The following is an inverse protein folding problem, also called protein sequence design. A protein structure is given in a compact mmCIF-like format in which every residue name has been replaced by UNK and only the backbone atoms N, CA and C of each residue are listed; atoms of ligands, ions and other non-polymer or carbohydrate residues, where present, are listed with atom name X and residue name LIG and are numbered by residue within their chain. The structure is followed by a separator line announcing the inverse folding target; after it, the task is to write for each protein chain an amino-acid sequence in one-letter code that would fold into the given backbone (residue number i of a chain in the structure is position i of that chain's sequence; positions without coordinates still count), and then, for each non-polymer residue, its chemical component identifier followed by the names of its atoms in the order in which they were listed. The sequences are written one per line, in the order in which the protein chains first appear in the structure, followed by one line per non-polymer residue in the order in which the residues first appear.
data_IF_250068691646
#
_entry.id   IF_250068691646
#
_cell.length_a   1.000
_cell.length_b   1.000
_cell.length_c   1.000
_cell.angle_alpha   90.00
_cell.angle_beta   90.00
_cell.angle_gamma   90.00
#
_symmetry.space_group_name_H-M   'P 1'
#
loop_
_entity.id
_entity.type
_entity.pdbx_description
1 polymer ?
#
# COMPACT_ATOMS: atom_id res chain seq x y z
N UNK A 1 -1.59 -15.04 -4.40
CA UNK A 1 -2.00 -13.42 -4.61
C UNK A 1 -3.07 -12.83 -4.08
N UNK A 2 -3.58 -12.10 -3.38
CA UNK A 2 -5.09 -11.43 -3.18
C UNK A 2 -4.82 -10.58 -3.52
N UNK A 3 -6.29 -9.67 -4.13
CA UNK A 3 -6.34 -8.44 -4.36
C UNK A 3 -7.60 -7.88 -3.64
N UNK A 4 -7.54 -6.84 -2.85
CA UNK A 4 -8.73 -6.67 -1.90
C UNK A 4 -9.02 -4.80 -2.17
N UNK A 5 -10.49 -4.87 -2.48
CA UNK A 5 -11.11 -3.41 -2.97
C UNK A 5 -11.39 -2.58 -1.09
N UNK A 6 -10.67 -1.64 -0.69
CA UNK A 6 -10.95 -1.24 0.89
C UNK A 6 -12.02 -0.05 0.25
N UNK A 7 -12.82 -0.02 1.34
CA UNK A 7 -13.98 0.87 0.73
C UNK A 7 -14.66 1.41 2.59
N UNK A 8 -13.70 2.44 3.23
CA UNK A 8 -13.69 2.66 4.33
C UNK A 8 -14.42 3.97 4.99
N UNK A 9 -15.18 3.73 5.76
CA UNK A 9 -16.33 4.65 5.97
C UNK A 9 -16.59 5.00 7.58
N UNK A 10 -15.31 5.07 8.45
CA UNK A 10 -15.07 5.35 9.53
C UNK A 10 -14.08 6.01 10.24
N UNK A 11 -13.68 6.43 11.38
CA UNK A 11 -12.34 7.07 11.77
C UNK A 11 -11.60 6.06 11.52
N UNK A 12 -11.84 5.16 12.80
CA UNK A 12 -10.36 3.74 12.79
C UNK A 12 -10.59 2.76 12.76
N UNK A 13 -9.76 1.56 12.02
CA UNK A 13 -10.04 0.26 12.28
C UNK A 13 -9.01 -0.40 13.29
N UNK A 14 -9.02 -0.76 13.94
CA UNK A 14 -8.39 -1.92 15.24
C UNK A 14 -8.05 -3.15 14.75
N UNK A 15 -7.75 -3.37 13.09
CA UNK A 15 -7.28 -4.46 12.70
C UNK A 15 -5.96 -4.75 12.81
N UNK A 16 -5.71 -5.93 13.94
CA UNK A 16 -4.70 -6.37 14.46
C UNK A 16 -4.13 -7.47 12.84
N UNK A 17 -3.25 -7.29 12.47
CA UNK A 17 -2.46 -7.75 11.69
C UNK A 17 -0.89 -8.57 12.56
N UNK A 18 -1.08 -10.00 12.48
CA UNK A 18 -0.14 -10.90 12.67
C UNK A 18 1.28 -10.45 12.07
N UNK A 19 2.05 -10.16 12.00
CA UNK A 19 3.62 -10.14 11.32
C UNK A 19 3.22 -11.64 10.72
N UNK A 20 3.81 -11.63 9.06
CA UNK A 20 3.47 -12.77 8.71
C UNK A 20 4.68 -13.10 8.00
N UNK A 21 5.94 -13.17 7.76
CA UNK A 21 7.66 -13.73 7.18
C UNK A 21 6.84 -14.26 5.74
N UNK A 22 7.57 -13.54 4.55
CA UNK A 22 7.18 -14.00 3.16
C UNK A 22 6.44 -13.19 2.69
N UNK A 23 5.45 -12.01 3.29
CA UNK A 23 4.65 -11.58 2.68
C UNK A 23 5.06 -10.69 1.82
N UNK A 24 4.45 -9.73 0.43
CA UNK A 24 4.48 -8.49 -0.11
C UNK A 24 3.49 -7.87 0.12
N UNK A 25 3.15 -6.89 0.68
CA UNK A 25 2.17 -5.98 0.71
C UNK A 25 2.00 -4.29 0.14
N UNK A 26 1.42 -4.49 -1.13
CA UNK A 26 1.23 -3.02 -2.28
C UNK A 26 -0.11 -2.76 -1.30
N UNK A 27 0.33 -1.39 -1.14
CA UNK A 27 -1.51 -0.41 -0.84
C UNK A 27 -1.62 0.72 -1.89
N UNK A 28 -2.40 0.83 -3.09
CA UNK A 28 -2.72 2.36 -3.30
C UNK A 28 -3.91 3.20 -2.73
N UNK A 29 -3.84 4.24 -2.41
CA UNK A 29 -5.33 5.28 -2.07
C UNK A 29 -5.88 5.98 -3.27
N UNK A 30 -6.99 5.31 -3.41
CA UNK A 30 -7.52 6.45 -4.37
C UNK A 30 -8.32 7.82 -3.85
N UNK A 31 -9.01 7.57 -2.95
CA UNK A 31 -9.31 8.44 -2.59
C UNK A 31 -9.44 8.62 -0.83
N UNK A 32 -9.32 9.51 0.10
CA UNK A 32 -9.21 9.81 1.28
C UNK A 32 -8.11 9.76 1.83
N UNK A 33 -7.58 9.54 3.21
CA UNK A 33 -6.74 9.64 3.68
C UNK A 33 -6.20 8.34 4.80
N UNK A 34 -5.44 7.42 4.83
CA UNK A 34 -4.88 6.64 6.45
C UNK A 34 -3.69 6.89 6.74
N UNK A 35 -3.88 6.92 8.27
CA UNK A 35 -2.83 6.64 8.80
C UNK A 35 -2.24 5.45 9.47
N UNK A 36 -1.21 5.02 9.12
CA UNK A 36 -0.98 3.71 10.03
C UNK A 36 0.05 3.95 11.14
N UNK A 37 0.06 3.68 12.30
CA UNK A 37 0.59 3.56 13.22
C UNK A 37 1.78 1.87 13.34
N UNK A 38 3.25 2.82 13.18
CA UNK A 38 4.10 1.62 13.39
C UNK A 38 4.97 1.62 14.73
N UNK A 39 4.85 0.68 15.35
CA UNK A 39 5.00 0.41 16.55
C UNK A 39 4.96 1.88 17.58
N UNK A 40 5.40 1.91 18.53
CA UNK A 40 5.17 3.25 19.72
C UNK A 40 5.38 4.77 19.11
N UNK A 41 5.89 4.87 18.52
CA UNK A 41 6.49 6.49 18.05
C UNK A 41 6.41 6.75 16.17
N UNK A 42 5.77 5.95 15.51
CA UNK A 42 5.84 6.45 14.02
C UNK A 42 4.79 6.37 13.17
N UNK A 43 4.19 7.44 12.69
CA UNK A 43 3.44 7.17 12.10
C UNK A 43 3.13 7.07 10.27
N UNK A 44 2.77 6.88 9.53
CA UNK A 44 2.73 6.84 8.11
C UNK A 44 1.43 7.47 7.28
N UNK A 45 1.64 8.54 6.75
CA UNK A 45 0.29 8.84 6.09
C UNK A 45 0.05 8.93 4.66
N UNK A 46 -0.51 7.70 4.46
CA UNK A 46 -1.02 7.50 3.02
C UNK A 46 -2.32 8.59 2.08
N UNK A 47 -1.68 9.04 1.33
CA UNK A 47 -2.90 9.99 0.53
C UNK A 47 -3.57 9.86 -0.70
N UNK A 48 -4.01 10.41 -1.04
CA UNK A 48 -5.04 9.48 -2.43
C UNK A 48 -3.38 9.66 -3.76
N UNK A 49 -3.59 8.78 -4.29
CA UNK A 49 -2.27 8.72 -5.20
C UNK A 49 -1.09 8.17 -4.86
N UNK A 50 -1.05 7.69 -3.73
CA UNK A 50 0.09 7.20 -2.81
C UNK A 50 0.09 5.95 -3.43
N UNK A 51 1.25 5.03 -3.65
CA UNK A 51 1.93 3.29 -2.95
C UNK A 51 2.42 3.23 -2.34
N UNK A 52 2.07 2.31 -1.22
CA UNK A 52 3.06 1.88 -0.76
C UNK A 52 3.48 0.21 -0.27
N UNK A 53 4.47 -0.03 -0.46
CA UNK A 53 4.88 -1.56 -0.73
C UNK A 53 5.67 -1.47 0.53
N UNK A 54 5.01 -2.88 1.41
CA UNK A 54 5.67 -3.35 2.64
C UNK A 54 6.34 -4.68 2.72
N UNK A 55 6.98 -4.96 3.65
CA UNK A 55 6.85 -6.57 4.25
C UNK A 55 5.99 -7.02 5.53
N UNK A 56 5.31 -7.53 5.83
CA UNK A 56 4.23 -7.68 7.38
C UNK A 56 5.13 -8.20 8.50
N UNK A 57 6.38 -7.74 8.10
CA UNK A 57 7.08 -8.12 9.31
C UNK A 57 7.00 -7.65 10.62
N UNK A 58 5.96 -6.50 10.69
CA UNK A 58 5.93 -5.98 12.18
C UNK A 58 4.32 -5.42 12.52
N UNK A 59 4.25 -5.75 13.31
CA UNK A 59 2.43 -5.55 13.29
C UNK A 59 2.07 -3.96 13.71
N UNK A 60 1.34 -3.87 12.88
CA UNK A 60 0.31 -2.45 12.49
C UNK A 60 -0.41 -2.63 13.42
N UNK A 61 -0.73 -1.57 14.63
CA UNK A 61 -1.62 -1.47 15.54
C UNK A 61 -3.00 -0.92 15.33
N UNK A 62 -3.14 0.37 14.40
CA UNK A 62 -4.22 1.00 14.23
C UNK A 62 -3.77 1.53 13.18
N UNK A 63 -5.30 1.49 12.43
CA UNK A 63 -4.96 2.71 11.11
C UNK A 63 -6.06 3.32 11.73
N UNK A 64 -5.69 4.66 11.01
CA UNK A 64 -6.54 5.59 10.97
C UNK A 64 -7.17 6.47 10.27
N UNK A 65 -8.71 6.96 9.63
CA UNK A 65 -9.09 7.58 8.72
C UNK A 65 -9.46 9.20 8.90
N UNK A 66 -8.60 9.80 8.84
CA UNK A 66 -8.94 11.14 9.94
C UNK A 66 -9.80 11.84 8.92
N UNK A 67 -10.52 11.50 7.63
CA UNK A 67 -11.54 12.31 6.81
C UNK A 67 -12.97 11.67 7.01
N UNK A 68 -12.59 10.28 7.93
CA UNK A 68 -13.55 9.21 8.27
C UNK A 68 -14.08 8.45 6.40
N UNK A 69 -13.27 8.47 5.44
CA UNK A 69 -13.43 8.28 4.61
C UNK A 69 -11.67 7.82 3.89
N UNK A 70 -12.13 6.30 3.09
CA UNK A 70 -10.71 5.82 2.26
C UNK A 70 -11.03 4.71 1.65
N UNK A 71 -10.24 4.83 0.34
CA UNK A 71 -10.49 4.27 -1.01
C UNK A 71 -9.56 3.64 -1.67
N UNK A 72 -9.33 2.79 -1.27
CA UNK A 72 -8.13 2.19 -1.94
C UNK A 72 -8.11 0.36 -2.51
N UNK A 73 -6.66 -0.22 -2.91
CA UNK A 73 -6.68 -1.57 -3.05
C UNK A 73 -5.86 -2.00 -2.33
N UNK A 74 -5.52 -3.21 -1.93
CA UNK A 74 -4.63 -3.89 -1.30
C UNK A 74 -4.18 -5.34 -2.12
N UNK A 75 -3.03 -5.34 -2.05
CA UNK A 75 -2.84 -6.60 -2.89
C UNK A 75 -1.36 -7.02 -2.08
N UNK A 76 -1.83 -8.44 -1.94
CA UNK A 76 -1.31 -8.94 -0.35
C UNK A 76 -0.57 -10.88 -1.80
N UNK A 77 0.76 -10.62 -1.81
CA UNK A 77 1.53 -11.98 -2.24
C UNK A 77 2.22 -12.76 -1.50
N UNK A 78 2.11 -13.62 -1.07
CA UNK A 78 2.72 -14.60 -0.49
C UNK A 78 3.44 -15.41 -1.00
N UNK A 79 4.73 -15.33 -0.72
CA UNK A 79 6.06 -15.61 -1.72
C UNK A 79 6.07 -17.21 -1.60
N UNK A 80 5.42 -18.15 -0.48
CA UNK A 80 5.78 -19.46 -0.31
C UNK A 80 4.58 -19.99 -1.25
N UNK A 81 3.52 -19.26 -1.24
CA UNK A 81 2.16 -20.32 -1.86
C UNK A 81 2.54 -20.13 -3.92
N UNK A 82 3.13 -19.15 -4.12
CA UNK A 82 2.93 -19.23 -5.32
C UNK A 82 3.61 -20.43 -6.01
N UNK A 83 2.74 -20.92 -7.16
CA UNK A 83 2.60 -22.11 -7.75
C UNK A 83 3.48 -22.16 -8.91
N UNK A 84 4.45 -23.20 -9.34
CA UNK A 84 5.45 -23.44 -10.08
C UNK A 84 5.15 -22.97 -11.65
N UNK A 85 3.67 -22.90 -11.92
CA UNK A 85 3.16 -22.45 -13.10
C UNK A 85 3.47 -20.65 -12.86
N UNK A 86 2.82 -20.52 -11.78
CA UNK A 86 3.31 -18.73 -11.92
C UNK A 86 4.97 -18.46 -11.70
N UNK A 87 5.62 -19.33 -11.10
CA UNK A 87 6.91 -18.63 -11.09
C UNK A 87 7.53 -18.83 -13.02
N UNK A 88 6.80 -19.72 -13.27
CA UNK A 88 7.29 -19.39 -14.90
C UNK A 88 7.11 -18.63 -15.92
N UNK A 89 5.47 -17.78 -15.08
CA UNK A 89 4.89 -16.89 -15.86
C UNK A 89 6.11 -15.81 -15.41
N UNK A 90 6.39 -15.68 -14.19
CA UNK A 90 7.09 -14.44 -13.93
C UNK A 90 8.39 -14.74 -14.26
N UNK A 91 9.27 -15.22 -14.44
CA UNK A 91 10.26 -15.45 -15.00
C UNK A 91 10.32 -14.92 -16.70
N UNK A 92 9.54 -16.05 -16.96
CA UNK A 92 9.53 -15.28 -18.62
C UNK A 92 8.94 -14.23 -18.88
N UNK A 93 8.46 -12.95 -17.83
CA UNK A 93 8.11 -11.93 -17.80
C UNK A 93 9.54 -10.81 -17.13
N UNK A 94 10.16 -11.50 -16.83
CA UNK A 94 11.28 -11.14 -16.15
C UNK A 94 11.03 -10.23 -14.92
N UNK A 95 10.06 -10.43 -14.00
CA UNK A 95 9.27 -9.94 -13.30
C UNK A 95 10.39 -10.79 -11.85
N UNK A 96 11.25 -9.96 -10.97
CA UNK A 96 11.35 -10.34 -9.83
C UNK A 96 11.05 -10.21 -8.65
N UNK A 97 10.31 -10.75 -7.91
CA UNK A 97 9.70 -10.80 -6.68
C UNK A 97 10.35 -10.54 -5.62
N UNK A 98 11.76 -10.99 -5.50
CA UNK A 98 12.78 -11.07 -4.59
C UNK A 98 12.99 -9.96 -4.18
N UNK A 99 13.32 -9.25 -5.77
CA UNK A 99 13.79 -7.60 -5.36
C UNK A 99 12.97 -6.75 -5.08
N UNK A 100 11.55 -6.90 -5.84
CA UNK A 100 10.99 -5.90 -4.68
C UNK A 100 10.63 -6.50 -2.71
N UNK A 101 10.93 -7.77 -2.43
CA UNK A 101 10.44 -8.47 -1.52
C UNK A 101 12.33 -7.41 -0.08
N UNK A 102 13.50 -7.83 -0.83
CA UNK A 102 13.95 -7.22 -0.52
C UNK A 102 14.29 -5.77 -0.50
N UNK A 103 13.50 -5.13 -1.53
CA UNK A 103 13.40 -3.42 -1.09
C UNK A 103 12.83 -3.46 0.04
N UNK A 104 11.21 -3.63 0.32
CA UNK A 104 10.78 -3.42 1.36
C UNK A 104 11.20 -3.75 2.42
N UNK A 105 11.83 -5.19 2.50
CA UNK A 105 12.47 -5.19 3.40
C UNK A 105 13.68 -4.29 4.40
N UNK A 106 14.40 -3.50 3.25
CA UNK A 106 15.36 -2.77 3.76
C UNK A 106 14.75 -1.46 4.76
N UNK A 107 13.46 -0.75 4.51
CA UNK A 107 12.49 -0.26 5.38
C UNK A 107 11.23 -0.82 5.26
N UNK A 108 10.59 -0.99 6.99
CA UNK A 108 9.44 -1.20 7.04
C UNK A 108 8.23 -0.86 6.53
N UNK A 109 8.47 0.48 5.70
CA UNK A 109 7.04 0.53 4.93
C UNK A 109 8.18 1.54 4.00
N UNK A 110 7.76 1.37 2.73
CA UNK A 110 8.36 2.35 1.44
C UNK A 110 6.74 2.77 0.91
N UNK A 111 6.98 4.28 0.82
CA UNK A 111 5.79 5.00 -0.03
C UNK A 111 6.27 6.05 -0.83
N UNK A 112 5.86 5.81 -2.06
CA UNK A 112 5.64 6.82 -3.25
C UNK A 112 4.50 7.58 -3.39
N UNK A 113 5.10 8.31 -4.00
CA UNK A 113 3.60 9.28 -5.37
C UNK A 113 3.39 8.10 -6.63
N UNK A 114 2.23 7.53 -7.01
CA UNK A 114 2.77 6.65 -7.93
C UNK A 114 2.30 7.62 -8.91
N UNK A 115 3.50 7.14 -9.69
CA UNK A 115 3.40 7.85 -11.25
C UNK A 115 2.04 7.58 -12.23
N UNK A 116 1.63 8.41 -13.60
CA UNK A 116 1.28 7.75 -13.92
C UNK A 116 0.41 6.70 -14.54
N UNK A 117 1.36 5.85 -15.11
CA UNK A 117 1.51 4.25 -15.46
C UNK A 117 0.52 3.72 -14.17
N UNK A 118 1.56 4.14 -13.06
CA UNK A 118 0.60 2.97 -11.81
C UNK A 118 -0.27 3.45 -11.86
N UNK A 119 -0.79 4.90 -11.23
CA UNK A 119 -2.48 5.32 -11.02
C UNK A 119 -3.27 4.75 -12.44
N UNK A 120 -2.91 4.91 -13.80
CA UNK A 120 -3.59 4.25 -14.61
C UNK A 120 -4.25 2.80 -14.67
N UNK A 121 -2.68 1.65 -14.14
CA UNK A 121 -3.09 0.55 -13.42
C UNK A 121 -4.05 0.24 -12.67
N UNK A 122 -4.08 1.05 -11.65
CA UNK A 122 -5.17 0.91 -10.44
C UNK A 122 -6.49 1.62 -10.72
N UNK A 123 -6.45 2.51 -12.11
CA UNK A 123 -8.26 3.35 -12.42
C UNK A 123 -8.45 2.35 -13.03
N UNK A 124 -7.92 1.33 -14.27
CA UNK A 124 -8.74 0.46 -14.74
C UNK A 124 -9.04 -0.95 -13.94
N UNK A 125 -8.41 -1.59 -12.47
CA UNK A 125 -9.12 -2.25 -11.82
C UNK A 125 -10.08 -1.68 -11.22
N UNK A 126 -10.43 -0.28 -11.35
CA UNK A 126 -11.86 0.05 -11.00
C UNK A 126 -12.78 -0.08 -11.84
N UNK A 127 -13.10 0.11 -13.18
CA UNK A 127 -13.25 0.21 -14.45
C UNK A 127 -13.73 -1.07 -15.29
N UNK A 128 -12.89 -2.09 -14.87
CA UNK A 128 -13.08 -3.24 -15.73
C UNK A 128 -14.69 -4.26 -15.72
N UNK A 129 -15.00 -4.64 -16.61
CA UNK A 129 -16.42 -5.12 -16.67
C UNK A 129 -16.16 -6.95 -15.90
N UNK A 130 -17.83 -7.15 -15.57
CA UNK A 130 -17.19 -7.97 -14.25
C UNK A 130 -17.03 -9.20 -14.83
N UNK A 131 -17.68 -9.52 -16.01
CA UNK A 131 -17.21 -11.04 -16.68
C UNK A 131 -15.77 -11.20 -17.11
N UNK A 132 -15.12 -10.37 -17.02
CA UNK A 132 -13.35 -10.38 -17.45
C UNK A 132 -12.28 -10.11 -16.38
N UNK A 133 -13.44 -9.84 -15.21
CA UNK A 133 -12.56 -9.35 -14.02
C UNK A 133 -11.33 -9.79 -13.62
N UNK A 134 -11.78 -11.39 -12.99
CA UNK A 134 -10.60 -11.77 -12.35
C UNK A 134 -9.57 -12.47 -13.38
N UNK A 135 -10.02 -12.22 -14.80
CA UNK A 135 -8.70 -12.56 -15.65
C UNK A 135 -7.74 -11.14 -15.72
N UNK A 136 -8.73 -10.15 -16.06
CA UNK A 136 -8.31 -8.93 -15.64
C UNK A 136 -7.40 -8.24 -15.00
N UNK A 137 -7.61 -8.48 -13.46
CA UNK A 137 -7.08 -8.31 -12.73
C UNK A 137 -5.80 -9.25 -12.58
N UNK A 138 -5.35 -10.93 -12.87
CA UNK A 138 -4.43 -11.29 -13.12
C UNK A 138 -3.45 -10.24 -14.12
N UNK A 139 -3.82 -9.83 -15.27
CA UNK A 139 -3.05 -9.39 -15.95
C UNK A 139 -2.61 -8.12 -15.55
N UNK A 140 -3.47 -7.09 -15.12
CA UNK A 140 -3.05 -6.35 -14.59
C UNK A 140 -1.93 -6.09 -13.34
N UNK A 141 -1.64 -7.32 -12.56
CA UNK A 141 -0.79 -7.55 -11.37
C UNK A 141 0.47 -8.05 -11.95
N UNK A 142 0.36 -8.81 -13.24
CA UNK A 142 1.56 -8.88 -13.74
C UNK A 142 2.26 -7.71 -14.58
N UNK A 143 1.27 -6.87 -14.76
CA UNK A 143 1.89 -5.57 -15.08
C UNK A 143 2.80 -4.40 -14.26
N UNK A 144 1.66 -4.50 -12.88
CA UNK A 144 2.32 -3.93 -12.14
C UNK A 144 3.23 -4.12 -11.33
N UNK A 145 3.71 -5.75 -11.05
CA UNK A 145 4.80 -6.32 -10.86
C UNK A 145 6.12 -6.31 -11.52
N UNK A 146 5.82 -6.15 -12.98
CA UNK A 146 6.96 -5.54 -13.84
C UNK A 146 7.27 -4.44 -13.67
N UNK A 147 6.59 -3.17 -13.38
CA UNK A 147 6.88 -1.89 -13.11
C UNK A 147 7.70 -2.08 -12.26
N UNK A 148 7.36 -2.54 -10.79
CA UNK A 148 7.78 -2.27 -10.01
C UNK A 148 9.17 -3.33 -9.95
N UNK A 149 9.27 -4.62 -10.46
CA UNK A 149 10.82 -4.47 -10.83
C UNK A 149 11.81 -3.99 -11.51
N UNK A 150 11.31 -2.65 -12.79
CA UNK A 150 11.92 -2.30 -13.13
C UNK A 150 12.38 -0.77 -12.48
N UNK A 151 11.67 -0.29 -11.53
CA UNK A 151 11.60 0.68 -10.42
C UNK A 151 13.02 1.02 -9.53
N UNK A 152 13.79 1.88 -10.06
CA UNK A 152 15.03 2.24 -9.30
C UNK A 152 14.48 3.19 -8.05
N UNK A 153 14.04 2.24 -6.80
CA UNK A 153 14.34 2.45 -6.07
C UNK A 153 15.28 3.22 -4.73
N UNK A 154 16.62 2.91 -5.07
CA UNK A 154 17.29 3.48 -4.70
C UNK A 154 17.62 5.45 -5.16
N UNK A 155 17.96 5.71 -6.11
CA UNK A 155 16.90 7.15 -7.04
C UNK A 155 15.73 7.70 -6.22
N UNK A 156 14.45 6.66 -6.34
CA UNK A 156 12.96 7.36 -5.74
C UNK A 156 13.33 7.87 -4.17
N UNK A 157 13.51 9.11 -3.62
CA UNK A 157 13.85 9.37 -2.50
C UNK A 157 12.63 9.10 -1.72
N UNK A 158 12.51 8.97 -0.88
CA UNK A 158 11.55 8.33 0.16
C UNK A 158 11.06 9.47 0.74
N UNK A 159 9.95 10.23 0.08
CA UNK A 159 9.58 11.68 0.00
C UNK A 159 8.90 11.81 1.39
N UNK A 160 8.72 10.93 2.10
CA UNK A 160 7.72 10.61 3.13
C UNK A 160 8.36 10.37 4.33
N UNK A 161 8.58 11.87 5.53
CA UNK A 161 8.76 11.31 6.02
C UNK A 161 7.98 10.88 7.74
N UNK A 162 8.71 10.33 8.30
CA UNK A 162 8.06 9.28 9.71
C UNK A 162 7.56 10.73 10.02
N UNK A 163 5.94 10.78 10.77
CA UNK A 163 5.74 11.82 12.12
C UNK A 163 6.16 11.24 13.49
N UNK A 164 6.85 12.09 14.47
CA UNK A 164 6.94 11.52 16.06
C UNK A 164 5.51 11.65 16.72
N UNK A 165 4.75 11.20 17.41
CA UNK A 165 3.61 11.43 17.89
C UNK A 165 3.69 12.67 18.49
N UNK A 166 4.75 13.25 18.88
CA UNK A 166 4.66 15.02 19.30
C UNK A 166 3.78 15.38 18.30
N UNK A 167 4.66 15.43 16.95
CA UNK A 167 4.03 15.82 15.99
C UNK A 167 2.79 15.98 15.35
N UNK A 168 2.10 14.78 15.19
CA UNK A 168 1.06 13.90 15.26
C UNK A 168 -0.10 14.85 16.36
N UNK A 169 0.02 14.55 17.43
CA UNK A 169 -0.76 15.46 18.68
C UNK A 169 -0.75 16.33 17.85
N UNK A 170 0.34 17.68 17.62
CA UNK A 170 0.16 19.01 17.77
C UNK A 170 -0.53 19.33 16.54
N UNK A 171 -0.54 18.68 15.47
CA UNK A 171 -1.11 18.31 14.37
C UNK A 171 -2.92 18.27 14.12
N UNK A 172 -2.55 17.93 15.09
CA UNK A 172 -4.44 16.77 15.19
C UNK A 172 -5.36 18.32 16.78
N UNK A 173 -4.17 18.86 17.67
CA UNK A 173 -4.51 19.81 18.23
C UNK A 173 -5.27 21.30 17.23
N UNK A 174 -4.46 21.53 16.75
CA UNK A 174 -4.27 22.42 15.47
C UNK A 174 -6.05 22.27 14.33
N UNK A 175 -5.96 21.22 14.38
CA UNK A 175 -7.03 21.09 13.46
C UNK A 175 -8.58 20.91 14.20
N UNK A 176 -8.81 20.21 15.67
CA UNK A 176 -9.57 20.20 16.26
C UNK A 176 -9.77 21.82 16.68
N UNK A 177 -8.88 22.86 16.64
CA UNK A 177 -9.24 24.01 17.73
C UNK A 177 -9.71 24.79 16.39
N UNK A 178 -9.18 24.25 15.04
CA UNK A 178 -9.79 25.42 13.77
C UNK A 178 -11.02 24.45 13.91
N UNK A 179 -11.61 23.53 13.62
CA UNK A 179 -13.11 22.75 13.06
C UNK A 179 -13.74 23.48 14.50
N UNK A 180 -13.38 23.76 15.15
CA UNK A 180 -14.14 23.92 16.45
C UNK A 180 -14.87 25.35 16.70
N UNK A 181 -13.91 26.37 15.50
CA UNK A 181 -14.07 27.72 16.17
C UNK A 181 -14.25 28.38 14.86
N UNK A 182 -14.38 27.53 13.95
CA UNK A 182 -15.30 27.46 11.80
C UNK A 182 -16.98 27.43 12.43
#
# INVERSE_FOLDING_TARGET
MELVYNDMHMEYCNKMQSPRPGFIEINYCREGRCECAFGERSYCYMAAGNLSICTLHKKSHTSTFPTSHYHGITITIELEEITDEMRRILKLLSINLTRISEFAGKQDFYMVRANETVQHIFSELYTVQEHIKPSYIRIKLLELLLILTEMDFDRIKNDYVYFSKSQRNCTRQIHDFIVGHI
#
